data_IF_171664791856
#
_entry.id   IF_171664791856
#
_cell.length_a   1.000
_cell.length_b   1.000
_cell.length_c   1.000
_cell.angle_alpha   90.00
_cell.angle_beta   90.00
_cell.angle_gamma   90.00
#
_symmetry.space_group_name_H-M   'P 1'
#
loop_
_entity.id
_entity.type
_entity.pdbx_description
1 polymer ?
#
# COMPACT_ATOMS: atom_id res chain seq x y z
N UNK A 1 41.52 28.86 4.77
CA UNK A 1 40.85 28.18 5.99
C UNK A 1 41.10 26.47 5.41
N UNK A 2 41.48 25.64 5.79
CA UNK A 2 42.01 24.23 5.70
C UNK A 2 41.61 23.65 7.26
N UNK A 3 40.92 22.39 7.12
CA UNK A 3 40.69 21.55 8.16
C UNK A 3 39.61 20.73 8.50
N UNK A 4 39.44 19.24 8.43
CA UNK A 4 40.11 18.41 7.59
C UNK A 4 39.16 17.27 8.05
N UNK A 5 39.06 16.36 7.42
CA UNK A 5 38.81 15.01 7.00
C UNK A 5 38.51 14.21 8.14
N UNK A 6 37.29 13.30 8.29
CA UNK A 6 36.65 12.30 9.18
C UNK A 6 36.09 11.37 8.36
N UNK A 7 36.50 10.54 7.51
CA UNK A 7 35.86 9.54 6.84
C UNK A 7 35.33 8.50 8.17
N UNK A 8 34.50 8.19 8.65
CA UNK A 8 33.93 6.70 9.16
C UNK A 8 33.58 6.11 8.26
N UNK A 9 33.81 4.96 7.60
CA UNK A 9 33.80 4.27 6.77
C UNK A 9 33.44 3.15 7.85
N UNK A 10 32.15 2.34 8.21
CA UNK A 10 31.71 1.36 8.82
C UNK A 10 31.28 0.80 8.11
N UNK A 11 31.66 0.01 7.17
CA UNK A 11 30.92 -1.64 6.67
C UNK A 11 30.85 -2.54 7.35
N UNK A 12 29.97 -3.19 7.54
CA UNK A 12 29.74 -4.57 8.11
C UNK A 12 28.32 -5.02 7.64
N UNK A 13 28.96 -5.89 6.84
CA UNK A 13 28.46 -7.35 5.74
C UNK A 13 28.14 -8.54 6.78
N UNK A 14 27.23 -8.40 7.39
CA UNK A 14 26.71 -9.67 7.86
C UNK A 14 26.04 -10.64 6.37
N UNK A 15 26.60 -11.07 5.62
CA UNK A 15 26.05 -12.39 5.15
C UNK A 15 25.29 -13.02 6.54
N UNK A 16 24.04 -13.59 6.80
CA UNK A 16 23.59 -14.87 7.39
C UNK A 16 23.04 -15.47 5.87
N UNK A 17 23.82 -16.86 6.24
CA UNK A 17 23.86 -17.97 5.91
C UNK A 17 21.75 -18.16 5.54
N UNK A 18 21.57 -18.71 4.52
CA UNK A 18 19.97 -19.14 4.00
C UNK A 18 19.83 -20.50 4.89
N UNK A 19 19.28 -20.03 6.22
CA UNK A 19 18.78 -21.45 6.63
C UNK A 19 17.51 -22.29 6.01
N UNK A 20 17.96 -22.89 4.79
CA UNK A 20 16.98 -23.76 3.95
C UNK A 20 17.49 -25.31 5.01
N UNK A 21 16.75 -24.93 6.17
CA UNK A 21 16.14 -26.14 6.71
C UNK A 21 15.63 -26.87 6.26
N UNK A 22 16.05 -28.03 5.76
CA UNK A 22 15.36 -29.30 5.24
C UNK A 22 14.78 -30.24 6.68
N UNK A 23 13.68 -29.91 7.04
CA UNK A 23 13.69 -30.63 7.82
C UNK A 23 13.54 -32.26 7.76
N UNK A 24 14.23 -33.08 8.14
CA UNK A 24 14.23 -34.81 8.30
C UNK A 24 12.83 -34.73 8.77
N UNK A 25 12.01 -35.57 7.90
CA UNK A 25 10.02 -36.00 7.95
C UNK A 25 10.25 -37.34 9.13
N UNK A 26 9.92 -36.64 10.20
CA UNK A 26 10.00 -37.64 11.46
C UNK A 26 8.31 -37.62 11.44
N UNK A 27 7.75 -38.39 10.80
CA UNK A 27 6.58 -38.62 10.72
C UNK A 27 5.48 -39.20 9.70
N UNK A 28 4.75 -40.40 10.21
CA UNK A 28 3.68 -41.30 9.25
C UNK A 28 2.89 -40.45 8.25
N UNK A 29 2.89 -39.34 7.41
CA UNK A 29 2.37 -38.17 7.05
C UNK A 29 2.93 -38.22 5.67
N UNK A 30 2.18 -38.39 4.59
CA UNK A 30 2.41 -38.05 2.94
C UNK A 30 2.33 -36.96 3.24
N UNK A 31 3.43 -36.10 2.50
CA UNK A 31 3.59 -34.69 1.97
C UNK A 31 2.00 -34.52 0.27
N UNK A 32 0.99 -33.71 0.32
CA UNK A 32 0.07 -33.92 -0.86
C UNK A 32 0.70 -32.41 -1.77
N UNK A 33 0.86 -31.28 -1.16
CA UNK A 33 1.02 -30.20 -1.58
C UNK A 33 1.64 -28.88 -1.18
N UNK A 34 2.16 -28.00 -1.17
CA UNK A 34 3.20 -27.14 -0.45
C UNK A 34 2.37 -25.52 -0.83
N UNK A 35 1.84 -24.63 0.02
CA UNK A 35 1.40 -23.73 0.00
C UNK A 35 1.96 -22.51 0.51
N UNK A 36 1.97 -21.44 0.42
CA UNK A 36 2.23 -19.33 0.44
C UNK A 36 1.14 -18.98 1.03
N UNK A 37 1.32 -18.34 2.36
CA UNK A 37 0.51 -17.13 2.33
C UNK A 37 0.41 -16.25 1.89
N UNK A 38 -0.89 -15.88 1.43
CA UNK A 38 -0.71 -14.38 0.36
C UNK A 38 -1.71 -13.43 1.03
N UNK A 39 -1.96 -12.56 1.46
CA UNK A 39 -2.48 -11.58 1.82
C UNK A 39 -3.21 -10.73 0.78
N UNK A 40 -4.54 -10.90 0.64
CA UNK A 40 -5.30 -10.00 -0.27
C UNK A 40 -5.59 -8.78 0.55
N UNK A 41 -5.61 -7.79 0.02
CA UNK A 41 -5.88 -6.64 0.39
C UNK A 41 -7.96 -6.51 0.34
N UNK A 42 -8.85 -5.92 1.23
CA UNK A 42 -9.78 -5.47 1.23
C UNK A 42 -10.86 -4.73 -0.21
N UNK A 43 -11.22 -5.37 -0.68
CA UNK A 43 -12.21 -4.71 -1.34
C UNK A 43 -13.08 -3.88 -1.18
N UNK A 44 -13.18 -2.65 -2.07
CA UNK A 44 -14.32 -1.59 -2.07
C UNK A 44 -15.13 -1.10 -3.05
N UNK A 45 -16.39 -0.99 -3.22
CA UNK A 45 -17.02 -0.36 -4.11
C UNK A 45 -17.26 1.06 -3.25
N UNK A 46 -17.10 2.15 -4.64
CA UNK A 46 -16.87 3.39 -4.41
C UNK A 46 -17.74 4.02 -5.24
N UNK A 47 -18.89 5.04 -4.43
CA UNK A 47 -19.95 5.76 -5.09
C UNK A 47 -19.76 7.43 -5.01
N UNK A 48 -19.75 7.91 -5.65
CA UNK A 48 -19.64 9.11 -5.86
C UNK A 48 -20.86 10.22 -5.37
N UNK A 49 -21.08 10.70 -5.05
CA UNK A 49 -22.62 11.96 -4.39
C UNK A 49 -22.30 12.85 -4.77
N UNK A 50 -22.63 13.45 -4.98
CA UNK A 50 -22.54 15.17 -5.36
C UNK A 50 -22.93 16.18 -4.39
N UNK A 51 -22.02 16.54 -3.66
CA UNK A 51 -22.77 16.87 -2.44
C UNK A 51 -22.88 18.85 -2.81
N UNK A 52 -22.15 19.46 -4.09
CA UNK A 52 -22.26 20.91 -4.07
C UNK A 52 -22.88 20.90 -5.69
N UNK A 53 -23.40 21.46 -6.66
CA UNK A 53 -23.00 21.86 -7.83
C UNK A 53 -21.80 22.85 -8.54
N UNK A 54 -21.61 22.93 -9.70
CA UNK A 54 -20.59 23.98 -9.85
C UNK A 54 -21.21 25.10 -9.95
N UNK A 55 -20.49 26.44 -9.35
CA UNK A 55 -21.31 27.35 -9.27
C UNK A 55 -20.52 28.82 -9.61
N UNK A 56 -20.93 30.08 -10.14
CA UNK A 56 -20.39 30.96 -10.74
C UNK A 56 -20.21 31.93 -9.67
N UNK A 57 -19.45 32.68 -9.30
CA UNK A 57 -19.67 33.87 -7.77
C UNK A 57 -18.69 35.19 -8.52
N UNK A 58 -19.34 36.16 -8.01
CA UNK A 58 -18.24 37.48 -7.93
C UNK A 58 -17.84 37.57 -6.80
N UNK A 59 -16.24 37.70 -6.71
CA UNK A 59 -15.32 37.84 -5.41
C UNK A 59 -14.80 39.10 -5.78
N UNK A 60 -14.64 39.73 -4.51
CA UNK A 60 -13.92 41.14 -4.39
C UNK A 60 -12.50 40.58 -3.79
N UNK A 61 -11.51 40.47 -4.51
CA UNK A 61 -10.11 40.59 -4.44
C UNK A 61 -8.68 41.57 -5.26
N UNK A 62 -7.94 41.73 -4.49
CA UNK A 62 -7.18 43.20 -5.27
C UNK A 62 -7.54 44.33 -6.03
N UNK A 63 -8.64 44.64 -5.08
CA UNK A 63 -9.60 45.72 -5.19
C UNK A 63 -9.93 45.88 -6.81
N UNK A 64 -10.11 44.20 -7.23
CA UNK A 64 -11.82 44.61 -8.22
C UNK A 64 -12.28 43.80 -7.92
N UNK A 65 -13.56 43.31 -8.62
CA UNK A 65 -14.34 42.12 -8.28
C UNK A 65 -14.35 41.25 -10.04
N UNK A 66 -13.85 39.78 -8.96
CA UNK A 66 -13.83 38.99 -10.18
C UNK A 66 -14.70 38.23 -10.30
N UNK A 67 -15.08 37.50 -11.12
CA UNK A 67 -16.16 36.23 -11.78
C UNK A 67 -15.32 34.94 -11.79
N UNK A 68 -15.58 34.33 -10.87
CA UNK A 68 -14.85 32.86 -10.46
C UNK A 68 -16.00 31.32 -10.55
N UNK A 69 -15.25 30.54 -11.34
CA UNK A 69 -16.14 29.50 -10.93
C UNK A 69 -15.52 28.50 -10.33
N UNK A 70 -16.39 27.72 -9.28
CA UNK A 70 -16.14 27.15 -8.44
C UNK A 70 -16.92 25.45 -9.19
N UNK A 71 -16.15 24.44 -9.18
CA UNK A 71 -16.40 23.01 -9.70
C UNK A 71 -17.28 22.17 -8.67
N UNK A 72 -18.16 21.36 -9.30
CA UNK A 72 -18.90 20.60 -8.55
C UNK A 72 -18.02 19.71 -7.26
N UNK A 73 -18.61 19.66 -6.40
CA UNK A 73 -18.19 19.05 -5.15
C UNK A 73 -18.51 17.20 -4.54
N UNK A 74 -17.64 16.27 -5.23
CA UNK A 74 -18.29 14.57 -4.67
C UNK A 74 -17.79 14.86 -3.59
N UNK A 75 -18.37 13.99 -2.92
CA UNK A 75 -18.10 12.77 -1.50
C UNK A 75 -18.34 11.49 -2.55
N UNK A 76 -16.72 10.63 -1.83
CA UNK A 76 -16.62 9.27 -1.69
C UNK A 76 -17.12 8.30 -1.15
N UNK A 77 -18.08 8.03 -1.13
CA UNK A 77 -18.66 6.83 -0.06
C UNK A 77 -18.30 5.45 -0.65
N UNK A 78 -17.60 4.94 0.69
CA UNK A 78 -17.33 3.65 0.23
C UNK A 78 -17.46 2.83 0.88
N UNK A 79 -18.33 1.39 0.33
CA UNK A 79 -18.73 0.62 0.94
C UNK A 79 -17.67 -0.66 0.72
N UNK A 80 -17.39 -1.22 1.95
CA UNK A 80 -17.02 -2.91 1.95
C UNK A 80 -17.52 -3.61 1.71
N UNK A 81 -17.21 -4.24 0.09
CA UNK A 81 -17.26 -5.55 -0.17
C UNK A 81 -16.75 -7.16 0.23
N UNK A 82 -15.48 -6.59 0.22
CA UNK A 82 -14.32 -8.07 1.06
C UNK A 82 -13.82 -7.60 1.62
N UNK A 83 -13.87 -8.20 2.80
CA UNK A 83 -12.43 -7.88 3.89
C UNK A 83 -11.25 -8.21 3.13
N UNK A 84 -9.97 -7.70 4.13
CA UNK A 84 -8.77 -8.49 3.76
C UNK A 84 -8.46 -9.78 4.57
N UNK A 85 -8.12 -10.75 3.49
CA UNK A 85 -7.72 -12.44 4.13
C UNK A 85 -6.48 -12.76 3.53
N UNK A 86 -6.55 -13.91 4.60
CA UNK A 86 -5.29 -14.55 4.04
C UNK A 86 -5.79 -16.09 2.98
N UNK A 87 -5.10 -16.39 1.83
CA UNK A 87 -5.25 -17.25 1.07
C UNK A 87 -3.76 -17.99 1.20
N UNK A 88 -4.59 -19.69 0.97
CA UNK A 88 -3.02 -20.18 0.97
C UNK A 88 -2.95 -20.65 -0.55
N UNK A 89 -2.39 -19.89 -1.53
CA UNK A 89 -1.79 -20.28 -2.65
C UNK A 89 -0.77 -21.44 -3.29
N UNK A 90 -1.04 -22.62 -3.29
CA UNK A 90 -0.37 -23.43 -3.84
C UNK A 90 0.68 -23.27 -4.26
N UNK A 91 1.51 -23.55 -4.11
CA UNK A 91 3.10 -23.71 -4.89
C UNK A 91 3.80 -25.05 -5.10
N UNK A 92 4.83 -25.15 -5.84
CA UNK A 92 5.70 -26.32 -6.34
C UNK A 92 6.17 -26.68 -4.85
N UNK A 93 6.45 -27.98 -4.50
CA UNK A 93 6.79 -28.41 -3.59
C UNK A 93 8.15 -28.78 -3.75
N UNK A 94 9.43 -28.32 -3.08
CA UNK A 94 11.14 -28.43 -3.72
C UNK A 94 11.13 -29.49 -4.33
#
# INVERSE_FOLDING_TARGET
>A
MKMSLAALAGAVVLMAASDARAQEPTQRERLLACYKQVKVPAKYSVNKVKIKEAERKYIRRNNRIELVEYPAVYREDRTLVEPAHVVMQEIPCD
#
